data_IF_630653589497
#
_entry.id   IF_630653589497
#
_cell.length_a   1.000
_cell.length_b   1.000
_cell.length_c   1.000
_cell.angle_alpha   90.00
_cell.angle_beta   90.00
_cell.angle_gamma   90.00
#
_symmetry.space_group_name_H-M   'P 1'
#
loop_
_entity.id
_entity.type
_entity.pdbx_description
1 polymer ?
#
# COMPACT_ATOMS: atom_id res chain seq x y z
N UNK A 1 25.90 14.05 -11.60
CA UNK A 1 25.46 13.06 -11.13
C UNK A 1 24.74 13.19 -10.16
N UNK A 2 25.12 14.00 -9.02
CA UNK A 2 24.73 14.40 -7.73
C UNK A 2 23.17 14.95 -7.81
N UNK A 3 22.39 15.37 -8.56
CA UNK A 3 21.36 16.02 -8.74
C UNK A 3 20.35 14.33 -9.10
N UNK A 4 20.90 13.39 -9.75
CA UNK A 4 19.56 12.74 -9.72
C UNK A 4 19.46 11.69 -8.43
N UNK A 5 20.01 11.79 -7.32
CA UNK A 5 20.29 11.28 -6.29
C UNK A 5 19.05 11.96 -5.01
N UNK A 6 19.55 13.27 -4.97
CA UNK A 6 18.57 14.59 -4.53
C UNK A 6 16.93 14.11 -4.79
N UNK A 7 16.81 13.86 -6.06
CA UNK A 7 15.39 13.42 -6.15
C UNK A 7 14.65 12.30 -5.90
N UNK A 8 15.17 11.37 -5.93
CA UNK A 8 15.00 10.16 -5.63
C UNK A 8 14.89 10.37 -4.49
N UNK A 9 15.69 10.55 -3.52
CA UNK A 9 15.64 10.55 -1.88
C UNK A 9 14.43 11.87 -1.07
N UNK A 10 14.33 12.37 -2.18
CA UNK A 10 12.81 13.49 -1.74
C UNK A 10 11.64 12.32 -2.19
N UNK A 11 11.80 11.94 -3.35
CA UNK A 11 10.55 11.23 -3.74
C UNK A 11 10.32 10.10 -2.71
N UNK A 12 11.57 9.45 -2.14
CA UNK A 12 11.20 7.85 -1.18
C UNK A 12 10.62 8.70 0.07
N UNK A 13 11.08 9.79 0.25
CA UNK A 13 10.61 10.65 1.95
C UNK A 13 8.89 11.30 1.51
N UNK A 14 8.98 11.67 0.26
CA UNK A 14 7.36 12.22 0.22
C UNK A 14 6.37 11.13 -0.05
N UNK A 15 6.80 9.58 -0.49
CA UNK A 15 6.00 8.30 -0.42
C UNK A 15 5.86 8.07 0.99
N UNK A 16 6.70 7.66 1.71
CA UNK A 16 6.98 7.51 3.16
C UNK A 16 5.84 8.21 3.81
N UNK A 17 5.90 9.65 3.81
CA UNK A 17 4.71 10.64 4.24
C UNK A 17 3.96 9.74 3.76
N UNK A 18 3.75 9.92 2.87
CA UNK A 18 2.00 9.36 2.04
C UNK A 18 1.85 8.01 2.73
N UNK A 19 2.21 7.03 2.49
CA UNK A 19 2.22 6.12 3.16
C UNK A 19 1.78 6.21 4.58
N UNK A 20 2.36 6.86 5.13
CA UNK A 20 2.36 7.07 6.98
C UNK A 20 0.90 8.03 7.10
N UNK A 21 0.39 8.92 6.45
CA UNK A 21 -0.82 9.19 6.30
C UNK A 21 -2.10 8.73 6.40
N UNK A 22 -1.78 6.96 5.83
CA UNK A 22 -3.06 6.47 6.10
C UNK A 22 -2.93 5.37 7.39
N UNK A 23 -2.06 5.77 8.07
CA UNK A 23 -2.55 4.67 9.02
C UNK A 23 -3.68 5.05 10.39
N UNK A 24 -4.25 4.08 10.16
CA UNK A 24 -5.30 4.32 11.29
C UNK A 24 -6.54 4.13 10.78
N UNK A 25 -6.51 4.40 8.85
CA UNK A 25 -7.84 4.53 7.94
C UNK A 25 -8.27 3.57 8.00
N UNK A 26 -9.62 3.42 8.04
CA UNK A 26 -10.55 2.01 7.81
C UNK A 26 -10.47 1.59 6.43
N UNK A 27 -10.60 0.06 6.17
CA UNK A 27 -10.13 -0.59 4.74
C UNK A 27 -11.79 -0.93 4.21
N UNK A 28 -12.24 -1.39 3.52
CA UNK A 28 -14.02 -1.63 2.95
C UNK A 28 -13.31 -2.86 2.54
N UNK A 29 -12.35 -2.80 1.72
CA UNK A 29 -12.03 -4.55 0.78
C UNK A 29 -10.72 -3.55 0.42
N UNK A 30 -9.68 -4.93 0.30
CA UNK A 30 -8.27 -5.47 -0.11
C UNK A 30 -8.31 -5.88 -1.40
N UNK A 31 -7.76 -5.59 -2.46
CA UNK A 31 -7.42 -6.36 -3.82
C UNK A 31 -5.67 -6.41 -4.37
N UNK A 32 -5.68 -7.74 -4.64
CA UNK A 32 -4.47 -7.87 -5.58
C UNK A 32 -4.64 -7.97 -6.95
N UNK A 33 -3.92 -7.97 -7.45
CA UNK A 33 -3.59 -7.66 -9.14
C UNK A 33 -3.00 -9.87 -9.27
N UNK A 34 -3.28 -10.15 -10.07
CA UNK A 34 -2.67 -11.34 -10.61
C UNK A 34 -1.99 -10.91 -11.88
N UNK A 35 -0.74 -10.86 -11.83
CA UNK A 35 0.34 -10.75 -13.13
C UNK A 35 0.16 -11.77 -14.15
N UNK A 36 -0.41 -12.66 -14.22
CA UNK A 36 -0.65 -14.12 -15.29
C UNK A 36 -2.36 -13.58 -16.13
N UNK A 37 -3.32 -13.38 -14.94
CA UNK A 37 -4.20 -13.56 -15.42
C UNK A 37 -5.26 -11.81 -15.73
N UNK A 38 -4.28 -11.19 -15.38
CA UNK A 38 -4.93 -9.48 -15.16
C UNK A 38 -6.25 -9.37 -14.08
N UNK A 39 -6.60 -10.53 -13.61
CA UNK A 39 -7.47 -10.39 -12.50
C UNK A 39 -7.37 -9.61 -11.23
N UNK A 40 -8.16 -8.22 -10.77
CA UNK A 40 -8.31 -8.11 -9.48
C UNK A 40 -9.34 -9.29 -8.33
N UNK A 41 -8.23 -9.96 -7.71
CA UNK A 41 -8.90 -10.31 -6.42
C UNK A 41 -9.11 -10.31 -5.04
N UNK A 42 -10.03 -10.15 -4.44
CA UNK A 42 -10.83 -9.43 -3.01
C UNK A 42 -9.39 -10.45 -2.36
N UNK A 43 -8.34 -10.32 -1.50
CA UNK A 43 -7.54 -10.65 -0.55
C UNK A 43 -8.78 -10.64 1.41
N UNK A 44 -8.86 -9.24 1.04
CA UNK A 44 -9.39 -9.41 2.53
C UNK A 44 -11.07 -8.02 2.58
N UNK A 45 -11.08 -8.28 3.61
CA UNK A 45 -12.44 -7.16 3.94
C UNK A 45 -12.62 -6.51 5.25
N UNK A 46 -13.37 -5.59 5.51
CA UNK A 46 -13.54 -4.47 6.54
C UNK A 46 -12.24 -4.92 8.03
N UNK A 47 -11.62 -4.26 6.75
CA UNK A 47 -10.41 -3.86 7.98
C UNK A 47 -9.53 -2.30 8.59
N UNK A 48 -8.14 -2.23 8.81
CA UNK A 48 -7.67 -1.29 8.70
C UNK A 48 -6.44 -1.05 8.08
N UNK A 49 -5.77 0.14 8.35
CA UNK A 49 -3.92 -0.21 8.07
C UNK A 49 -3.50 0.38 9.79
N UNK A 50 -2.28 0.07 9.60
CA UNK A 50 -1.75 0.24 11.04
C UNK A 50 0.02 0.16 10.67
N UNK A 51 0.36 1.23 10.69
CA UNK A 51 2.09 1.38 11.00
C UNK A 51 2.59 0.76 12.27
N UNK A 52 3.73 -0.06 12.72
CA UNK A 52 4.28 0.36 13.89
C UNK A 52 5.69 -0.23 13.27
N UNK A 53 6.48 0.32 14.13
CA UNK A 53 7.74 -0.31 14.16
C UNK A 53 8.53 -0.05 12.51
N UNK A 54 7.75 0.90 11.98
CA UNK A 54 8.17 1.12 10.50
C UNK A 54 7.46 0.01 9.00
N UNK A 55 6.96 -1.20 9.88
CA UNK A 55 6.29 -2.22 9.22
C UNK A 55 4.67 -1.65 8.93
N UNK A 56 4.47 -1.31 7.64
CA UNK A 56 3.35 -1.42 7.11
C UNK A 56 2.32 -2.54 6.79
N UNK A 57 1.33 -2.56 7.88
CA UNK A 57 0.09 -3.84 8.06
C UNK A 57 -1.29 -3.44 7.54
N UNK A 58 -2.34 -4.24 6.60
CA UNK A 58 -3.29 -4.22 6.34
C UNK A 58 -3.87 -5.26 7.09
N UNK A 59 -4.74 -5.15 8.20
CA UNK A 59 -5.51 -5.99 9.04
C UNK A 59 -6.67 -6.41 8.91
N UNK A 60 -7.41 -7.14 8.38
CA UNK A 60 -8.85 -7.65 8.06
C UNK A 60 -9.45 -8.25 9.01
N UNK A 61 -10.34 -8.80 9.61
CA UNK A 61 -11.26 -9.75 9.95
C UNK A 61 -10.22 -10.18 11.09
N UNK A 62 -9.54 -9.45 11.98
CA UNK A 62 -8.19 -9.87 12.79
C UNK A 62 -6.82 -10.31 12.22
N UNK A 63 -6.98 -10.66 10.96
CA UNK A 63 -5.98 -11.13 9.98
C UNK A 63 -4.90 -10.13 9.58
N UNK A 64 -4.07 -10.38 9.83
CA UNK A 64 -2.59 -9.68 8.52
C UNK A 64 -3.09 -9.97 7.05
N UNK A 65 -3.23 -9.23 6.20
CA UNK A 65 -3.17 -10.01 4.99
C UNK A 65 -2.50 -9.35 4.02
N UNK A 66 -1.37 -8.11 4.52
CA UNK A 66 -0.60 -7.75 4.01
C UNK A 66 0.64 -7.06 4.96
N UNK A 67 2.17 -7.29 4.70
CA UNK A 67 2.60 -6.61 5.52
C UNK A 67 3.88 -6.65 4.83
N UNK A 68 4.52 -5.59 5.04
CA UNK A 68 5.85 -4.85 4.42
C UNK A 68 6.33 -3.95 4.84
N UNK A 69 7.65 -3.47 4.66
CA UNK A 69 8.45 -2.41 5.28
C UNK A 69 7.90 -1.15 4.70
N UNK A 70 8.04 -0.14 5.08
CA UNK A 70 8.13 0.87 4.49
C UNK A 70 8.93 1.19 3.51
N UNK A 71 10.16 0.76 3.86
CA UNK A 71 11.49 0.70 3.18
C UNK A 71 11.08 -0.36 2.00
N UNK A 72 10.95 0.43 0.95
CA UNK A 72 10.62 -0.76 -0.70
C UNK A 72 9.46 -0.74 -0.61
N UNK A 73 8.52 -0.06 -0.07
CA UNK A 73 6.76 -0.25 -0.50
C UNK A 73 6.83 1.36 -1.21
N UNK A 74 6.43 1.48 -2.09
CA UNK A 74 5.63 2.60 -2.99
C UNK A 74 4.11 2.60 -3.05
N UNK A 75 3.50 3.98 -2.62
CA UNK A 75 2.37 4.27 -2.18
C UNK A 75 1.74 5.38 -3.48
N UNK A 76 0.82 4.92 -3.62
CA UNK A 76 0.18 5.87 -5.02
C UNK A 76 -1.19 6.21 -4.14
N UNK A 77 -2.21 7.60 -4.36
CA UNK A 77 -3.50 7.26 -4.32
C UNK A 77 -4.52 6.69 -5.64
N UNK A 78 -5.31 6.54 -5.32
CA UNK A 78 -6.83 6.50 -6.22
C UNK A 78 -6.97 7.52 -6.83
N UNK A 79 -7.31 7.73 -7.91
CA UNK A 79 -7.95 8.88 -8.42
C UNK A 79 -9.01 9.56 -8.03
N UNK A 80 -9.93 8.18 -7.40
CA UNK A 80 -10.89 8.47 -6.61
C UNK A 80 -10.82 8.92 -5.34
N UNK A 81 -9.60 8.90 -4.76
CA UNK A 81 -9.07 9.26 -3.61
C UNK A 81 -9.86 8.39 -2.52
N UNK A 82 -10.41 7.29 -2.64
CA UNK A 82 -11.02 6.65 -1.90
C UNK A 82 -10.02 5.18 -1.38
N UNK A 83 -8.83 5.27 -2.06
CA UNK A 83 -7.69 4.33 -1.73
C UNK A 83 -6.40 3.84 -2.35
N UNK A 84 -5.67 3.50 -0.69
CA UNK A 84 -4.37 3.49 -1.97
C UNK A 84 -3.67 2.13 -2.72
N UNK A 85 -2.99 2.49 -3.81
CA UNK A 85 -2.25 1.45 -4.25
C UNK A 85 -0.50 1.28 -3.73
N UNK A 86 -0.68 0.01 -3.70
CA UNK A 86 0.95 -0.40 -2.71
C UNK A 86 1.43 -1.46 -3.68
N UNK A 87 2.20 -0.89 -4.33
CA UNK A 87 3.56 -1.45 -5.20
C UNK A 87 4.89 -1.83 -5.05
N UNK A 88 5.40 -3.36 -4.81
CA UNK A 88 6.66 -3.84 -4.18
C UNK A 88 6.87 -4.40 -5.00
N UNK A 89 8.00 -5.12 -4.91
CA UNK A 89 8.72 -6.21 -5.68
C UNK A 89 8.86 -7.10 -4.28
N UNK A 90 7.76 -8.65 -4.91
CA UNK A 90 8.19 -9.56 -3.86
C UNK A 90 9.41 -10.03 -4.07
N UNK A 91 9.93 -10.82 -2.75
CA UNK A 91 11.50 -11.23 -2.78
C UNK A 91 11.67 -12.35 -3.30
N UNK A 92 10.00 -13.23 -3.31
CA UNK A 92 10.53 -14.65 -4.23
C UNK A 92 10.93 -14.91 -5.18
N UNK A 93 9.85 -13.56 -6.04
CA UNK A 93 9.33 -14.07 -7.80
C UNK A 93 10.49 -12.78 -8.40
N UNK A 94 10.84 -11.68 -7.74
CA UNK A 94 11.22 -10.85 -8.23
C UNK A 94 10.20 -9.59 -9.27
N UNK A 95 8.91 -9.82 -8.88
CA UNK A 95 7.84 -9.35 -9.57
C UNK A 95 7.37 -8.79 -9.23
N UNK A 96 7.03 -7.31 -9.91
CA UNK A 96 6.07 -6.23 -9.39
C UNK A 96 4.73 -6.46 -8.93
N UNK A 97 4.18 -6.82 -7.97
CA UNK A 97 3.53 -6.84 -7.09
C UNK A 97 2.42 -5.52 -6.52
N UNK A 98 1.44 -5.32 -7.11
CA UNK A 98 0.20 -4.30 -6.49
C UNK A 98 -0.74 -5.08 -5.68
N UNK A 99 -0.96 -4.50 -4.39
CA UNK A 99 -2.36 -4.11 -3.46
C UNK A 99 -2.68 -2.95 -3.35
N UNK A 100 -4.23 -3.44 -3.48
CA UNK A 100 -4.91 -1.88 -3.49
C UNK A 100 -6.08 -2.21 -2.24
N UNK A 101 -6.27 -0.84 -1.65
CA UNK A 101 -6.52 -0.87 -0.14
C UNK A 101 -7.31 0.27 -0.38
N UNK A 102 -8.96 -0.43 -0.35
CA UNK A 102 -10.30 0.72 -0.76
C UNK A 102 -10.81 1.61 0.87
N UNK A 103 -10.68 2.56 0.76
CA UNK A 103 -10.89 2.95 2.63
C UNK A 103 -12.30 2.78 2.26
N UNK A 104 -12.49 2.92 3.81
CA UNK A 104 -14.26 2.71 4.17
C UNK A 104 -14.58 4.37 4.24
N UNK A 105 -15.90 4.63 3.20
CA UNK A 105 -15.60 5.81 2.80
C UNK A 105 -16.06 6.95 4.23
N UNK A 106 -15.76 7.67 4.35
CA UNK A 106 -15.46 8.63 5.64
C UNK A 106 -16.27 10.19 5.60
N UNK A 107 -17.32 10.31 5.29
CA UNK A 107 -17.83 11.00 5.09
C UNK A 107 -17.82 11.80 6.79
N UNK A 108 -16.85 12.71 6.60
CA UNK A 108 -16.81 13.86 7.51
C UNK A 108 -18.06 14.79 7.50
#
# INVERSE_FOLDING_TARGET
MLFFNRKLQKELKANEERLRRTDGFEVRYVTTRDALTYGESIIGKYGYIKIENDIYKIICDNKVIFEHSLQGLMGSELMSLDGIILSYEDENTGELVEVIAYYKYHRK
#
